data_IF_635041368641
#
_entry.id   IF_635041368641
#
_cell.length_a   1.000
_cell.length_b   1.000
_cell.length_c   1.000
_cell.angle_alpha   90.00
_cell.angle_beta   90.00
_cell.angle_gamma   90.00
#
_symmetry.space_group_name_H-M   'P 1'
#
loop_
_entity.id
_entity.type
_entity.pdbx_description
1 polymer ?
#
# COMPACT_ATOMS: atom_id res chain seq x y z
N UNK A 1 23.75 -27.72 -8.92
CA UNK A 1 23.05 -28.25 -8.34
C UNK A 1 22.47 -27.83 -7.03
N UNK A 2 22.77 -26.33 -7.14
CA UNK A 2 21.98 -25.51 -6.20
C UNK A 2 20.40 -24.44 -6.04
N UNK A 3 20.38 -24.74 -7.23
CA UNK A 3 19.36 -23.77 -7.58
C UNK A 3 17.77 -24.40 -7.60
N UNK A 4 17.31 -25.54 -7.91
CA UNK A 4 16.84 -26.44 -7.52
C UNK A 4 15.19 -26.49 -6.03
N UNK A 5 16.61 -26.51 -4.84
CA UNK A 5 16.37 -26.39 -3.77
C UNK A 5 15.93 -25.05 -3.58
N UNK A 6 16.49 -23.74 -3.91
CA UNK A 6 15.95 -22.92 -3.10
C UNK A 6 15.07 -22.09 -4.18
N UNK A 7 14.25 -22.51 -5.08
CA UNK A 7 13.31 -22.25 -6.07
C UNK A 7 12.13 -22.96 -5.17
N UNK A 8 12.17 -24.31 -4.94
CA UNK A 8 10.95 -24.91 -4.50
C UNK A 8 10.49 -24.30 -3.09
N UNK A 9 11.31 -23.87 -2.29
CA UNK A 9 10.82 -23.16 -1.09
C UNK A 9 10.35 -21.31 -1.05
N UNK A 10 10.37 -21.05 -2.53
CA UNK A 10 10.46 -19.51 -2.32
C UNK A 10 9.04 -20.03 -3.32
N UNK A 11 8.36 -21.02 -3.93
CA UNK A 11 7.22 -20.90 -4.43
C UNK A 11 6.26 -21.37 -2.99
N UNK A 12 6.38 -22.45 -2.35
CA UNK A 12 6.01 -22.94 -1.46
C UNK A 12 5.54 -21.70 -0.11
N UNK A 13 6.84 -20.76 -0.28
CA UNK A 13 6.71 -19.42 0.66
C UNK A 13 5.65 -18.81 0.10
N UNK A 14 5.73 -18.45 -1.16
CA UNK A 14 4.36 -17.23 -1.84
C UNK A 14 3.07 -17.92 -1.59
N UNK A 15 2.60 -19.72 -2.16
CA UNK A 15 1.69 -20.26 -1.63
C UNK A 15 1.23 -19.85 -0.53
N UNK A 16 2.03 -19.69 0.51
CA UNK A 16 1.63 -19.97 2.14
C UNK A 16 1.14 -18.35 2.41
N UNK A 17 1.67 -17.25 1.67
CA UNK A 17 1.49 -15.95 1.38
C UNK A 17 0.25 -15.71 0.82
N UNK A 18 0.14 -16.34 -0.06
CA UNK A 18 -1.28 -16.19 -0.89
C UNK A 18 -2.39 -16.79 -0.17
N UNK A 19 -2.38 -17.71 0.33
CA UNK A 19 -3.21 -18.16 1.35
C UNK A 19 -3.87 -17.34 2.13
N UNK A 20 -2.35 -17.04 2.83
CA UNK A 20 -2.60 -16.04 4.12
C UNK A 20 -3.14 -14.88 3.69
N UNK A 21 -3.05 -14.38 2.20
CA UNK A 21 -3.75 -12.93 1.82
C UNK A 21 -5.02 -12.89 1.44
N UNK A 22 -5.30 -14.79 0.85
CA UNK A 22 -6.87 -14.61 0.27
C UNK A 22 -8.12 -15.38 1.49
N UNK A 23 -7.16 -15.78 2.89
CA UNK A 23 -8.07 -15.68 4.14
C UNK A 23 -8.31 -14.54 4.60
N UNK A 24 -7.49 -13.52 4.99
CA UNK A 24 -7.59 -12.41 5.60
C UNK A 24 -8.36 -11.30 4.65
N UNK A 25 -8.59 -10.96 3.00
CA UNK A 25 -9.35 -11.01 1.79
C UNK A 25 -11.10 -11.47 2.23
N UNK A 26 -11.01 -12.62 2.81
CA UNK A 26 -12.61 -12.88 2.75
C UNK A 26 -12.78 -12.78 3.98
N UNK A 27 -12.04 -12.89 5.19
CA UNK A 27 -12.68 -12.33 6.73
C UNK A 27 -13.01 -10.73 6.38
N UNK A 28 -12.48 -9.86 5.34
CA UNK A 28 -12.60 -8.55 5.79
C UNK A 28 -13.89 -8.11 4.70
N UNK A 29 -13.92 -8.99 3.61
CA UNK A 29 -15.56 -9.01 2.55
C UNK A 29 -16.53 -9.28 3.90
N UNK A 30 -16.58 -9.94 4.41
CA UNK A 30 -17.68 -10.61 5.29
C UNK A 30 -17.72 -9.52 6.15
N UNK A 31 -16.41 -8.71 7.03
CA UNK A 31 -16.77 -7.30 8.18
C UNK A 31 -17.56 -6.50 6.78
N UNK A 32 -17.12 -6.26 5.83
CA UNK A 32 -17.85 -4.87 5.24
C UNK A 32 -19.33 -5.50 4.99
N UNK A 33 -19.77 -6.44 4.47
CA UNK A 33 -20.79 -7.01 4.47
C UNK A 33 -21.76 -6.89 5.81
N UNK A 34 -21.39 -7.08 6.81
CA UNK A 34 -22.05 -7.25 8.28
C UNK A 34 -22.29 -5.47 8.29
N UNK A 35 -20.89 -4.37 8.67
CA UNK A 35 -21.20 -3.07 8.31
C UNK A 35 -21.99 -2.27 7.35
N UNK A 36 -22.03 -3.05 5.99
CA UNK A 36 -23.19 -2.62 5.32
C UNK A 36 -24.74 -2.58 5.27
N UNK A 37 -24.99 -4.11 6.64
CA UNK A 37 -25.99 -4.42 7.33
C UNK A 37 -26.34 -3.27 8.31
N UNK A 38 -25.55 -3.07 8.70
CA UNK A 38 -25.85 -2.51 10.17
C UNK A 38 -26.03 -0.68 9.62
N UNK A 39 -25.39 -0.42 8.54
CA UNK A 39 -26.09 0.95 7.84
C UNK A 39 -27.43 1.10 7.19
N UNK A 40 -27.77 -0.27 6.73
CA UNK A 40 -29.27 -0.22 6.74
C UNK A 40 -29.95 -0.42 7.60
N UNK A 41 -29.70 -1.10 8.39
CA UNK A 41 -30.60 -1.01 9.76
C UNK A 41 -30.19 0.23 10.52
N UNK A 42 -30.01 0.92 10.70
CA UNK A 42 -29.69 2.56 11.26
C UNK A 42 -30.33 3.12 9.92
N UNK A 43 -30.81 3.46 8.68
CA UNK A 43 -31.35 3.83 7.46
C UNK A 43 -32.68 3.53 7.86
N UNK A 44 -33.20 2.41 8.23
CA UNK A 44 -34.38 1.58 8.29
C UNK A 44 -35.07 2.16 9.46
N UNK A 45 -34.55 2.50 10.55
CA UNK A 45 -34.57 3.21 12.01
C UNK A 45 -34.92 4.77 11.54
N UNK A 46 -34.88 5.38 10.46
CA UNK A 46 -34.92 6.33 10.38
C UNK A 46 -33.98 7.76 10.13
N UNK A 47 -32.52 7.10 10.04
CA UNK A 47 -31.34 7.64 9.80
C UNK A 47 -31.26 7.88 8.84
N UNK A 48 -30.91 9.49 8.85
CA UNK A 48 -30.39 9.83 7.23
C UNK A 48 -28.98 9.40 7.02
N UNK A 49 -28.31 9.05 5.68
CA UNK A 49 -27.70 8.61 4.54
C UNK A 49 -26.38 8.64 5.36
N UNK A 50 -25.93 9.91 5.17
CA UNK A 50 -24.84 10.32 5.75
C UNK A 50 -24.56 10.25 7.04
N UNK A 51 -25.53 10.54 8.14
CA UNK A 51 -25.38 10.09 9.42
C UNK A 51 -25.43 8.61 9.86
N UNK A 52 -25.63 7.99 9.10
CA UNK A 52 -25.67 6.25 9.05
C UNK A 52 -24.52 5.69 8.91
N UNK A 53 -23.60 6.63 7.60
CA UNK A 53 -22.49 6.04 7.64
C UNK A 53 -21.21 6.31 7.89
N UNK A 54 -21.31 7.63 8.80
CA UNK A 54 -20.54 8.31 9.96
C UNK A 54 -20.52 7.17 11.00
N UNK A 55 -21.68 6.53 11.39
CA UNK A 55 -22.13 6.16 12.46
C UNK A 55 -21.03 4.87 12.49
N UNK A 56 -21.64 4.13 11.23
CA UNK A 56 -21.06 3.10 10.91
C UNK A 56 -18.93 3.17 10.71
N UNK A 57 -18.65 4.16 10.03
CA UNK A 57 -17.20 4.14 10.06
C UNK A 57 -16.80 4.61 11.71
N UNK A 58 -17.65 5.58 12.36
CA UNK A 58 -17.35 5.55 13.84
C UNK A 58 -17.34 4.12 14.91
N UNK A 59 -18.18 3.25 14.47
CA UNK A 59 -17.99 2.00 14.77
C UNK A 59 -16.74 1.26 14.81
N UNK A 60 -16.20 1.17 12.67
CA UNK A 60 -15.03 0.08 12.12
C UNK A 60 -14.21 0.66 13.21
N UNK A 61 -13.71 2.12 12.87
CA UNK A 61 -12.49 2.81 13.48
C UNK A 61 -12.78 2.60 15.53
N UNK A 62 -13.50 2.55 15.81
CA UNK A 62 -13.33 1.96 17.34
C UNK A 62 -13.35 0.09 17.99
N UNK A 63 -13.78 -0.89 16.60
CA UNK A 63 -13.30 -2.08 17.09
C UNK A 63 -11.78 -2.13 16.27
N UNK A 64 -11.20 -1.11 15.54
CA UNK A 64 -9.76 -1.29 15.22
C UNK A 64 -9.38 -0.80 16.50
N UNK A 65 -9.38 0.12 17.32
CA UNK A 65 -8.68 0.80 17.82
C UNK A 65 -8.78 -0.01 19.12
N UNK A 66 -10.00 -0.95 19.87
CA UNK A 66 -10.08 -1.87 20.76
C UNK A 66 -8.66 -3.08 20.74
N UNK A 67 -8.77 -3.15 19.40
CA UNK A 67 -8.19 -4.68 18.94
C UNK A 67 -8.68 -5.79 18.94
N UNK A 68 -10.68 -5.15 18.61
CA UNK A 68 -11.22 -6.15 18.49
C UNK A 68 -11.44 -6.45 16.96
N UNK A 69 -10.81 -6.04 15.81
CA UNK A 69 -10.79 -6.24 14.53
C UNK A 69 -10.65 -7.41 13.99
N UNK A 70 -12.05 -8.14 13.66
CA UNK A 70 -11.72 -9.56 12.84
C UNK A 70 -10.43 -9.46 11.93
N UNK A 71 -10.26 -8.63 11.31
CA UNK A 71 -8.69 -8.58 10.29
C UNK A 71 -7.56 -8.38 10.88
N UNK A 72 -6.79 -9.72 10.73
CA UNK A 72 -5.37 -9.26 11.43
C UNK A 72 -4.55 -8.33 10.40
N UNK A 73 -4.68 -7.33 11.22
CA UNK A 73 -4.00 -6.38 10.22
C UNK A 73 -2.38 -6.31 10.27
N UNK A 74 -1.81 -6.92 11.46
CA UNK A 74 -0.54 -7.12 12.09
C UNK A 74 0.17 -8.28 11.43
N UNK A 75 -0.75 -9.14 11.21
CA UNK A 75 -0.51 -10.57 9.89
C UNK A 75 -0.41 -10.03 8.36
N UNK A 76 -1.44 -9.39 8.48
CA UNK A 76 -1.31 -8.46 6.88
C UNK A 76 -0.50 -8.00 6.77
N UNK A 77 -0.06 -6.99 7.88
CA UNK A 77 0.98 -6.14 7.66
C UNK A 77 2.79 -7.19 7.31
N UNK A 78 2.83 -7.93 7.99
CA UNK A 78 3.67 -8.94 7.63
C UNK A 78 4.09 -9.76 6.61
N UNK A 79 3.06 -10.46 6.24
CA UNK A 79 2.51 -11.19 4.69
C UNK A 79 3.21 -10.01 3.79
N UNK A 80 2.19 -8.88 3.57
CA UNK A 80 3.17 -8.15 2.86
C UNK A 80 4.25 -7.18 2.65
N UNK A 81 5.16 -7.27 3.68
CA UNK A 81 6.52 -6.83 4.30
C UNK A 81 7.16 -8.05 3.08
N UNK A 82 7.02 -9.42 3.48
CA UNK A 82 7.76 -10.55 2.65
C UNK A 82 6.99 -10.19 1.69
N UNK A 83 6.03 -10.31 1.02
CA UNK A 83 5.62 -10.37 -0.51
C UNK A 83 6.27 -9.48 -1.34
N UNK A 84 6.40 -8.02 -0.63
CA UNK A 84 7.44 -6.68 -1.41
C UNK A 84 8.80 -7.47 -1.27
N UNK A 85 9.28 -8.00 -0.01
CA UNK A 85 10.70 -8.12 -0.02
C UNK A 85 11.15 -9.25 -1.29
N UNK A 86 10.01 -10.34 -1.22
CA UNK A 86 10.07 -11.34 -2.81
C UNK A 86 10.42 -11.10 -4.11
N UNK A 87 9.40 -10.09 -3.86
CA UNK A 87 8.88 -8.78 -5.61
C UNK A 87 10.12 -8.20 -5.52
N UNK A 88 11.13 -7.54 -5.27
CA UNK A 88 12.32 -7.12 -5.38
C UNK A 88 13.40 -8.47 -5.87
N UNK A 89 13.33 -9.36 -5.47
CA UNK A 89 14.61 -9.98 -5.62
C UNK A 89 13.84 -11.27 -6.96
N UNK A 90 12.66 -11.21 -6.97
CA UNK A 90 11.88 -12.47 -8.25
C UNK A 90 12.45 -11.78 -9.48
N UNK A 91 12.57 -12.82 -10.75
CA UNK A 91 12.24 -12.72 -12.26
C UNK A 91 10.98 -11.42 -12.97
N UNK A 92 11.10 -11.33 -13.64
CA UNK A 92 9.75 -11.03 -14.29
C UNK A 92 8.60 -11.68 -14.55
N UNK A 93 8.47 -12.85 -15.07
CA UNK A 93 7.50 -13.75 -14.85
C UNK A 93 6.62 -13.77 -13.83
N UNK A 94 7.49 -14.17 -12.62
CA UNK A 94 7.17 -13.96 -11.11
C UNK A 94 6.96 -12.85 -10.88
N UNK A 95 7.63 -11.53 -10.85
CA UNK A 95 6.76 -10.61 -10.44
C UNK A 95 5.29 -10.06 -11.23
N UNK A 96 5.00 -10.86 -12.36
CA UNK A 96 3.82 -10.79 -12.78
C UNK A 96 2.95 -12.04 -12.27
N UNK A 97 3.21 -12.88 -12.12
CA UNK A 97 2.68 -13.90 -11.05
C UNK A 97 2.09 -13.22 -9.74
N UNK A 98 3.49 -12.07 -9.09
CA UNK A 98 3.09 -11.69 -7.59
C UNK A 98 1.84 -10.26 -8.15
N UNK A 99 2.02 -10.09 -9.04
CA UNK A 99 0.81 -8.55 -9.29
C UNK A 99 -0.95 -9.80 -9.38
N UNK A 100 -0.87 -10.73 -10.22
CA UNK A 100 -2.02 -11.56 -10.20
C UNK A 100 -2.53 -11.75 -9.02
N UNK A 101 -1.59 -12.36 -8.17
CA UNK A 101 -2.09 -13.00 -6.72
C UNK A 101 -3.56 -11.60 -6.40
N UNK A 102 -3.68 -10.78 -6.94
CA UNK A 102 -4.78 -9.55 -6.36
C UNK A 102 -5.86 -9.46 -7.31
N UNK A 103 -5.80 -10.18 -8.10
CA UNK A 103 -6.90 -9.91 -8.97
C UNK A 103 -7.96 -10.27 -8.16
N UNK A 104 -8.71 -11.01 -7.34
CA UNK A 104 -9.79 -11.83 -6.56
C UNK A 104 -9.21 -11.32 -4.90
N UNK A 105 -8.61 -10.25 -4.64
CA UNK A 105 -8.26 -9.92 -3.64
C UNK A 105 -8.54 -8.13 -2.99
N UNK A 106 -10.05 -7.93 -3.39
CA UNK A 106 -9.60 -6.53 -3.77
C UNK A 106 -9.56 -5.50 -1.96
N UNK A 107 -9.38 -5.79 -1.22
CA UNK A 107 -9.50 -5.26 0.48
C UNK A 107 -7.96 -5.13 0.18
N UNK A 108 -7.63 -6.78 0.36
CA UNK A 108 -6.13 -6.59 0.42
C UNK A 108 -5.14 -5.63 -0.48
N UNK A 109 -6.14 -5.46 -2.02
CA UNK A 109 -5.14 -4.72 -2.92
C UNK A 109 -5.27 -2.93 -2.40
N UNK A 110 -6.20 -2.51 -2.01
CA UNK A 110 -6.93 -1.04 -1.24
C UNK A 110 -6.01 -0.95 -0.06
N UNK A 111 -5.77 -2.07 0.63
CA UNK A 111 -4.81 -1.70 1.92
C UNK A 111 -3.45 -1.92 1.51
N UNK A 112 -2.73 -2.65 0.07
CA UNK A 112 -1.70 -2.88 0.03
C UNK A 112 -0.69 -1.11 -0.94
N UNK A 113 -2.05 -0.45 -1.58
CA UNK A 113 -1.93 0.70 -2.07
C UNK A 113 -1.66 1.91 -0.68
N UNK A 114 -2.87 1.51 0.21
CA UNK A 114 -2.28 2.42 1.55
C UNK A 114 -0.74 2.00 2.13
N UNK A 115 -0.13 1.01 2.16
CA UNK A 115 0.34 0.65 2.19
C UNK A 115 2.23 1.34 1.99
N UNK A 116 1.84 1.74 0.92
CA UNK A 116 2.81 2.53 0.88
C UNK A 116 3.28 4.25 1.40
N UNK A 117 2.21 4.26 1.86
CA UNK A 117 2.22 6.17 2.55
C UNK A 117 1.88 5.86 3.63
N UNK A 118 1.26 4.93 4.28
CA UNK A 118 1.33 4.57 5.72
C UNK A 118 2.16 4.37 6.12
N UNK A 119 2.24 2.18 6.16
CA UNK A 119 3.06 1.29 7.13
C UNK A 119 4.70 2.03 6.46
N UNK A 120 4.78 1.44 5.11
CA UNK A 120 5.69 2.04 5.09
C UNK A 120 6.78 2.82 5.07
N UNK A 121 6.30 4.47 5.07
CA UNK A 121 6.98 5.67 5.26
C UNK A 121 6.96 5.73 6.93
N UNK A 122 5.76 5.42 7.83
CA UNK A 122 6.19 5.04 8.92
C UNK A 122 7.14 4.32 10.05
N UNK A 123 7.31 3.34 9.44
CA UNK A 123 8.45 2.53 9.89
C UNK A 123 9.74 2.99 8.63
N UNK A 124 9.97 3.86 7.79
CA UNK A 124 11.01 4.47 7.27
C UNK A 124 11.35 5.66 8.33
N UNK A 125 10.78 6.47 8.53
CA UNK A 125 10.48 7.61 9.48
C UNK A 125 11.36 7.21 10.81
N UNK A 126 10.75 5.99 11.38
CA UNK A 126 11.20 5.55 12.94
C UNK A 126 12.04 4.82 13.32
N UNK A 127 12.85 4.12 12.28
CA UNK A 127 13.97 3.43 11.72
C UNK A 127 15.17 3.78 11.42
N UNK A 128 14.73 4.60 10.33
CA UNK A 128 15.55 5.43 9.15
C UNK A 128 16.45 4.22 8.29
N UNK A 129 15.57 3.04 8.30
CA UNK A 129 16.44 1.70 7.47
C UNK A 129 15.29 2.14 6.07
N UNK A 130 16.10 1.93 4.61
CA UNK A 130 16.41 2.22 3.34
C UNK A 130 15.57 0.64 3.37
N UNK A 131 15.17 -0.28 3.76
CA UNK A 131 14.44 -1.47 3.48
C UNK A 131 13.03 -1.35 3.17
N UNK A 132 12.42 -0.25 4.33
CA UNK A 132 11.14 0.15 3.97
C UNK A 132 10.72 1.38 2.93
N UNK A 133 11.43 2.13 2.29
CA UNK A 133 11.32 2.64 1.36
C UNK A 133 11.47 1.36 -0.20
N UNK A 134 12.43 0.57 0.11
CA UNK A 134 12.03 -0.55 -1.21
C UNK A 134 10.65 -1.28 -1.19
N UNK A 135 10.41 -1.90 0.24
CA UNK A 135 8.99 -1.98 0.28
C UNK A 135 7.93 -1.51 -0.01
N UNK A 136 8.41 -0.05 0.62
CA UNK A 136 7.14 0.38 -0.48
C UNK A 136 7.04 1.32 -1.64
N UNK A 137 7.84 1.37 -2.51
CA UNK A 137 8.08 1.39 -3.66
C UNK A 137 7.94 -0.45 -4.30
N UNK A 138 7.69 -1.18 -4.33
CA UNK A 138 7.41 -2.47 -4.34
C UNK A 138 6.04 -2.64 -3.75
N UNK A 139 5.00 -2.23 -3.16
CA UNK A 139 4.16 -2.35 -3.01
C UNK A 139 3.20 -1.31 -3.61
N UNK A 140 3.72 0.03 -4.05
CA UNK A 140 3.21 0.27 -5.17
C UNK A 140 3.23 -0.03 -6.89
N UNK A 141 4.52 -0.93 -7.08
CA UNK A 141 4.86 -1.73 -8.19
C UNK A 141 3.90 -2.62 -7.92
N UNK A 142 3.57 -3.51 -7.33
CA UNK A 142 2.61 -4.55 -7.07
C UNK A 142 1.03 -4.29 -7.54
N UNK A 143 0.76 -2.95 -6.76
CA UNK A 143 -0.80 -2.40 -7.00
C UNK A 143 -0.73 -2.02 -8.37
N UNK A 144 0.13 -2.04 -8.80
CA UNK A 144 -0.10 -1.63 -10.58
C UNK A 144 -0.84 -0.67 -10.63
N UNK A 145 -0.99 0.62 -10.31
CA UNK A 145 -2.27 1.53 -10.54
C UNK A 145 -3.61 1.24 -10.42
N UNK A 146 -3.70 -0.24 -9.86
CA UNK A 146 -5.00 -0.98 -9.86
C UNK A 146 -6.25 -0.14 -9.16
N UNK A 147 -5.84 0.70 -8.62
CA UNK A 147 -6.60 0.94 -7.10
C UNK A 147 -6.46 3.63 -7.67
N UNK A 148 -7.08 3.72 -7.08
CA UNK A 148 -6.81 5.37 -7.78
C UNK A 148 -5.35 6.15 -8.01
N UNK A 149 -5.13 6.50 -8.48
CA UNK A 149 -3.79 6.51 -9.08
C UNK A 149 -3.08 8.20 -8.01
N UNK A 150 -4.53 8.74 -8.17
CA UNK A 150 -4.39 9.86 -7.38
C UNK A 150 -4.01 10.04 -6.00
N UNK A 151 -4.51 8.77 -5.29
CA UNK A 151 -4.39 8.87 -4.01
C UNK A 151 -2.77 7.67 -4.09
N UNK A 152 -2.61 7.51 -4.78
CA UNK A 152 -1.03 6.73 -5.19
C UNK A 152 0.07 8.03 -5.35
N UNK A 153 -0.30 8.82 -5.94
CA UNK A 153 0.21 9.77 -5.95
C UNK A 153 0.40 10.38 -4.45
N UNK A 154 -0.33 10.74 -3.83
CA UNK A 154 0.10 11.31 -2.35
C UNK A 154 0.53 9.86 -1.62
N UNK A 155 0.32 9.05 -1.33
CA UNK A 155 1.46 7.93 -0.96
C UNK A 155 2.43 7.74 -1.48
N UNK A 156 3.15 7.89 -2.55
CA UNK A 156 4.52 8.14 -2.94
C UNK A 156 5.07 9.59 -2.76
N UNK A 157 4.26 10.34 -2.10
CA UNK A 157 4.73 11.56 -2.26
C UNK A 157 4.96 11.50 -0.46
N UNK A 158 4.81 10.77 0.42
CA UNK A 158 4.62 10.20 1.62
C UNK A 158 5.87 9.83 2.16
N UNK A 159 5.67 9.13 1.03
CA UNK A 159 7.22 7.76 1.19
C UNK A 159 8.31 8.98 1.05
N UNK A 160 8.41 9.38 0.17
CA UNK A 160 9.32 10.48 -0.53
C UNK A 160 9.88 11.38 0.84
N UNK A 161 8.80 12.05 0.96
CA UNK A 161 9.15 12.69 2.23
C UNK A 161 9.82 12.48 3.59
N UNK A 162 9.02 11.26 3.38
CA UNK A 162 9.95 10.25 4.96
C UNK A 162 11.47 9.81 4.58
N UNK A 163 11.83 9.25 3.44
CA UNK A 163 12.91 9.52 2.86
C UNK A 163 14.00 10.24 2.88
N UNK A 164 13.33 11.61 3.27
CA UNK A 164 14.38 13.16 2.77
C UNK A 164 14.34 13.01 4.19
N UNK A 165 13.21 12.92 5.03
CA UNK A 165 13.58 13.57 6.38
C UNK A 165 14.57 12.70 7.23
N UNK A 166 14.80 11.45 7.16
CA UNK A 166 16.36 10.71 7.64
C UNK A 166 16.84 10.36 6.60
N UNK A 167 17.12 11.50 5.72
CA UNK A 167 18.68 11.89 4.90
C UNK A 167 19.05 10.81 3.99
N UNK A 168 17.87 10.25 3.65
CA UNK A 168 17.75 8.88 2.10
C UNK A 168 17.35 9.84 0.84
N UNK A 169 18.38 10.12 -0.34
CA UNK A 169 17.88 10.27 -1.35
C UNK A 169 17.03 9.13 -1.92
N UNK A 170 15.74 9.61 -2.19
CA UNK A 170 14.98 8.76 -2.54
C UNK A 170 14.98 8.77 -4.26
N UNK A 171 15.01 9.32 -4.81
CA UNK A 171 15.22 8.99 -6.75
C UNK A 171 16.08 7.96 -7.10
N UNK A 172 17.09 7.62 -6.64
CA UNK A 172 17.54 6.21 -6.86
C UNK A 172 17.09 4.78 -6.36
N UNK A 173 15.96 4.64 -5.57
CA UNK A 173 15.55 3.97 -5.33
C UNK A 173 13.97 3.94 -6.05
N UNK A 174 13.31 4.78 -6.68
CA UNK A 174 12.12 5.05 -7.56
C UNK A 174 12.96 4.47 -8.61
N UNK A 175 13.48 5.11 -9.24
CA UNK A 175 13.88 4.62 -10.50
C UNK A 175 14.85 2.80 -10.88
N UNK A 176 15.11 2.44 -9.50
CA UNK A 176 15.40 0.80 -9.44
C UNK A 176 14.48 0.13 -9.42
N UNK A 177 13.35 1.00 -8.84
CA UNK A 177 11.95 -0.07 -8.69
C UNK A 177 11.13 0.25 -10.41
N UNK A 178 11.34 1.33 -10.84
CA UNK A 178 10.47 1.67 -11.97
C UNK A 178 11.21 0.51 -13.24
N UNK A 179 12.22 -0.09 -13.29
CA UNK A 179 12.83 -0.83 -14.27
C UNK A 179 12.27 -1.93 -14.05
N UNK A 180 11.78 -2.22 -13.10
CA UNK A 180 11.17 -3.81 -12.60
C UNK A 180 9.27 -4.10 -12.74
N UNK A 181 8.79 -2.60 -12.75
CA UNK A 181 7.36 -2.27 -12.83
C UNK A 181 7.20 -2.34 -14.01
N UNK A 182 5.63 -2.86 -13.78
CA UNK A 182 4.89 -3.19 -14.68
C UNK A 182 5.00 -1.81 -16.27
N UNK A 183 5.19 -2.04 -17.41
CA UNK A 183 5.91 -1.36 -18.46
C UNK A 183 4.56 -0.89 -19.28
N UNK A 184 3.57 -2.02 -18.90
CA UNK A 184 2.27 -1.50 -19.51
C UNK A 184 0.82 -0.49 -19.28
N UNK A 185 0.62 0.53 -20.10
CA UNK A 185 -0.11 1.09 -19.88
C UNK A 185 -1.65 0.42 -19.20
N UNK A 186 -2.41 1.13 -18.09
CA UNK A 186 -3.40 0.46 -17.69
C UNK A 186 -4.25 2.22 -17.52
N UNK A 187 -4.45 2.59 -17.09
CA UNK A 187 -4.98 3.69 -16.96
C UNK A 187 -4.49 5.08 -17.69
N UNK A 188 -5.27 5.61 -18.97
CA UNK A 188 -4.75 6.52 -19.81
C UNK A 188 -3.33 6.11 -20.45
N UNK A 189 -2.52 6.91 -20.66
CA UNK A 189 -1.65 6.29 -21.92
C UNK A 189 0.09 6.60 -20.99
N UNK A 190 -0.05 5.96 -19.54
CA UNK A 190 1.22 5.95 -18.11
C UNK A 190 1.05 4.44 -17.99
N UNK A 191 2.65 4.07 -17.62
CA UNK A 191 2.15 2.96 -17.06
C UNK A 191 2.51 2.98 -15.54
N UNK A 192 2.77 1.97 -14.21
CA UNK A 192 3.59 2.29 -13.55
C UNK A 192 4.38 2.33 -13.20
N UNK A 193 5.43 2.01 -13.89
CA UNK A 193 7.36 2.00 -14.57
C UNK A 193 7.37 3.72 -14.71
N UNK A 194 6.34 4.32 -15.75
CA UNK A 194 6.31 5.37 -15.60
C UNK A 194 5.93 6.24 -14.67
N UNK A 195 5.38 6.34 -14.17
CA UNK A 195 4.95 7.19 -12.72
C UNK A 195 6.15 6.93 -11.56
N UNK A 196 6.77 5.86 -11.96
CA UNK A 196 7.58 5.60 -10.77
C UNK A 196 9.19 6.18 -10.90
N UNK A 197 9.16 6.05 -12.33
CA UNK A 197 10.34 6.98 -13.21
C UNK A 197 10.12 8.22 -13.35
N UNK A 198 9.09 8.61 -13.24
CA UNK A 198 9.00 10.57 -13.27
C UNK A 198 8.54 10.86 -12.34
N UNK A 199 8.33 10.38 -11.24
CA UNK A 199 8.25 10.95 -10.09
C UNK A 199 8.45 11.91 -9.30
N UNK A 200 10.12 12.03 -9.60
CA UNK A 200 10.60 13.51 -9.03
C UNK A 200 10.14 14.40 -9.66
N UNK A 201 9.89 14.62 -10.98
CA UNK A 201 9.59 15.33 -11.83
C UNK A 201 8.40 15.80 -12.05
N UNK A 202 7.24 15.31 -10.84
CA UNK A 202 5.96 15.29 -10.90
C UNK A 202 5.72 16.39 -10.42
N UNK A 203 4.34 17.15 -11.08
CA UNK A 203 3.69 18.56 -10.41
C UNK A 203 3.47 18.61 -9.23
N UNK A 204 3.07 17.23 -8.47
CA UNK A 204 2.55 16.51 -6.90
C UNK A 204 3.76 16.56 -6.11
N UNK A 205 4.93 16.07 -6.59
CA UNK A 205 5.82 16.09 -5.91
C UNK A 205 6.27 17.36 -5.52
N UNK A 206 6.28 18.65 -6.38
CA UNK A 206 6.76 19.92 -6.38
C UNK A 206 5.45 20.82 -5.25
N UNK A 207 4.36 20.44 -5.55
CA UNK A 207 3.78 20.62 -4.84
C UNK A 207 3.66 20.70 -3.26
N UNK A 208 3.48 19.61 -2.48
CA UNK A 208 3.88 18.93 -1.36
C UNK A 208 5.12 19.42 -0.95
N UNK A 209 6.23 19.34 -1.71
CA UNK A 209 7.58 19.74 -1.03
C UNK A 209 7.49 21.62 -0.89
N UNK A 210 6.64 22.22 -1.86
CA UNK A 210 6.56 23.71 -1.43
C UNK A 210 5.55 23.98 0.30
N UNK A 211 4.84 23.12 0.24
CA UNK A 211 3.53 22.73 1.26
C UNK A 211 4.80 22.89 2.91
N UNK A 212 5.46 22.02 2.55
CA UNK A 212 6.80 21.11 3.84
C UNK A 212 7.35 22.39 3.74
N UNK A 213 7.92 22.93 3.26
CA UNK A 213 8.92 24.00 3.22
C UNK A 213 8.21 25.32 3.75
N UNK A 214 6.94 25.97 3.83
CA UNK A 214 6.29 27.29 4.04
C UNK A 214 5.95 27.00 5.60
N UNK A 215 5.67 25.47 6.16
CA UNK A 215 5.43 25.15 7.46
C UNK A 215 6.49 24.60 7.94
N UNK A 216 7.69 24.34 7.54
CA UNK A 216 8.43 24.53 8.37
C UNK A 216 9.30 25.73 8.86
N UNK A 217 8.61 27.19 8.17
CA UNK A 217 9.11 28.18 8.28
C UNK A 217 8.03 29.20 8.69
N UNK A 218 7.55 28.47 9.69
CA UNK A 218 6.50 29.40 10.74
C UNK A 218 6.95 29.60 12.35
N UNK A 219 6.96 30.83 12.33
CA UNK A 219 8.03 31.44 13.53
C UNK A 219 7.28 30.80 14.83
N UNK A 220 5.73 30.54 14.75
CA UNK A 220 5.26 29.99 15.90
C UNK A 220 5.31 28.19 15.93
N UNK A 221 6.10 27.73 15.46
CA UNK A 221 6.26 26.38 15.85
C UNK A 221 7.35 26.01 16.54
N UNK A 222 8.73 26.71 17.57
CA UNK A 222 9.77 26.02 17.73
C UNK A 222 9.22 26.33 19.62
#
# INVERSE_FOLDING_TARGET
>A
MGGIMNQASSDERLLQIDEGLGALNTTWEQWDQEMAKVQKDLEAGGMDWFDALEEVHRRYVEIIRRGDSPVDFDRLGTLLDELCAIYLEVDAQERAGIRALFENKQRVLKHLHSYTGGRAASRLESTGDVKWLRLGLAAASISDRRVDYRDLLICLGELWLAAERVGIAPARHFSAVARISNPEPRYGDRSTQDLLRGFRRSGHLRSIKRKAKRSSSDPFDR
#
